data_IF_660332492097
#
_entry.id   IF_660332492097
#
_cell.length_a   1.000
_cell.length_b   1.000
_cell.length_c   1.000
_cell.angle_alpha   90.00
_cell.angle_beta   90.00
_cell.angle_gamma   90.00
#
_symmetry.space_group_name_H-M   'P 1'
#
loop_
_entity.id
_entity.type
_entity.pdbx_description
1 polymer ?
#
# COMPACT_ATOMS: atom_id res chain seq x y z
N UNK A 1 -23.35 -22.06 3.13
CA UNK A 1 -23.59 -23.23 4.17
C UNK A 1 -23.45 -23.29 5.53
N UNK A 2 -24.47 -23.75 6.26
CA UNK A 2 -24.85 -23.93 7.96
C UNK A 2 -23.87 -24.63 8.68
N UNK A 3 -23.20 -25.61 8.30
CA UNK A 3 -22.04 -26.72 8.86
C UNK A 3 -20.98 -25.97 9.29
N UNK A 4 -19.98 -24.46 7.90
CA UNK A 4 -19.01 -23.58 8.36
C UNK A 4 -19.20 -23.04 9.43
N UNK A 5 -20.21 -22.40 9.53
CA UNK A 5 -20.26 -21.01 10.36
C UNK A 5 -20.95 -21.95 11.92
N UNK A 6 -21.34 -22.79 12.02
CA UNK A 6 -20.94 -23.81 13.68
C UNK A 6 -19.86 -24.02 13.68
N UNK A 7 -18.94 -24.14 13.09
CA UNK A 7 -17.64 -24.98 13.20
C UNK A 7 -16.76 -23.71 14.02
N UNK A 8 -16.90 -22.49 12.85
CA UNK A 8 -16.23 -21.31 13.23
C UNK A 8 -16.65 -21.11 14.50
N UNK A 9 -17.89 -20.64 14.94
CA UNK A 9 -18.26 -20.37 16.25
C UNK A 9 -17.70 -20.94 17.42
N UNK A 10 -17.69 -22.56 16.98
CA UNK A 10 -16.95 -23.55 18.15
C UNK A 10 -15.37 -22.72 18.22
N UNK A 11 -14.71 -22.87 17.25
CA UNK A 11 -13.37 -22.47 17.47
C UNK A 11 -13.17 -21.15 18.12
N UNK A 12 -14.08 -20.35 17.56
CA UNK A 12 -13.78 -18.81 18.39
C UNK A 12 -14.25 -19.04 19.72
N UNK A 13 -15.11 -19.86 20.02
CA UNK A 13 -15.40 -19.85 21.65
C UNK A 13 -14.16 -20.33 22.41
N UNK A 14 -13.76 -21.63 21.90
CA UNK A 14 -12.61 -22.36 22.13
C UNK A 14 -11.08 -21.37 22.62
N UNK A 15 -11.04 -20.07 21.86
CA UNK A 15 -10.14 -19.57 21.27
C UNK A 15 -9.01 -20.21 20.24
N UNK A 16 -9.54 -21.25 19.73
CA UNK A 16 -8.90 -22.46 18.55
C UNK A 16 -8.51 -21.21 17.61
N UNK A 17 -9.29 -19.76 17.11
CA UNK A 17 -8.94 -19.12 16.01
C UNK A 17 -7.86 -18.09 16.19
N UNK A 18 -6.46 -18.75 15.17
CA UNK A 18 -5.30 -17.52 15.72
C UNK A 18 -6.08 -16.02 14.82
N UNK A 19 -5.87 -15.52 15.29
CA UNK A 19 -6.06 -13.76 15.12
C UNK A 19 -4.78 -13.40 13.95
N UNK A 20 -5.59 -13.01 12.95
CA UNK A 20 -5.00 -12.44 11.74
C UNK A 20 -4.06 -11.43 11.67
N UNK A 21 -2.80 -11.27 12.11
CA UNK A 21 -2.11 -10.32 12.18
C UNK A 21 -2.26 -9.59 11.70
N UNK A 22 -2.36 -8.41 11.88
CA UNK A 22 -2.41 -7.13 11.05
C UNK A 22 -1.47 -6.82 10.04
N UNK A 23 -1.87 -6.63 8.71
CA UNK A 23 -0.90 -6.53 7.61
C UNK A 23 -0.45 -4.92 7.46
N UNK A 24 0.77 -4.81 8.28
CA UNK A 24 1.21 -3.76 8.05
C UNK A 24 1.85 -3.03 6.72
N UNK A 25 1.01 -2.37 5.85
CA UNK A 25 2.27 -2.00 4.74
C UNK A 25 3.19 -1.56 5.19
N UNK A 26 4.04 -2.47 4.71
CA UNK A 26 5.76 -1.97 5.36
C UNK A 26 6.25 -1.91 4.04
N UNK A 27 6.44 -0.49 4.30
CA UNK A 27 6.47 0.40 3.08
C UNK A 27 7.96 0.06 3.03
N UNK A 28 8.87 -0.42 2.23
CA UNK A 28 10.20 -0.64 2.04
C UNK A 28 10.80 0.82 1.81
N UNK A 29 11.71 1.04 2.68
CA UNK A 29 12.50 2.62 2.48
C UNK A 29 13.66 1.95 1.45
N UNK A 30 13.51 2.14 0.40
CA UNK A 30 14.43 2.14 -0.46
C UNK A 30 15.48 2.75 -0.59
N UNK A 31 16.32 2.79 0.47
CA UNK A 31 17.41 3.38 0.13
C UNK A 31 18.19 3.11 -0.86
N UNK A 32 17.48 3.44 -2.43
CA UNK A 32 18.33 2.66 -3.54
C UNK A 32 18.75 3.83 -3.55
N UNK A 33 20.74 3.62 -4.57
CA UNK A 33 21.52 4.43 -5.21
C UNK A 33 21.13 5.50 -6.24
N UNK A 34 19.57 4.81 -6.43
CA UNK A 34 19.20 5.68 -8.11
C UNK A 34 19.45 7.42 -7.89
N UNK A 35 19.73 8.10 -9.03
CA UNK A 35 19.84 9.15 -8.95
C UNK A 35 18.19 9.79 -8.79
N UNK A 36 18.18 10.54 -8.14
CA UNK A 36 16.27 11.34 -8.31
C UNK A 36 16.41 12.38 -9.54
N UNK A 37 15.56 12.39 -10.15
CA UNK A 37 15.37 13.43 -11.36
C UNK A 37 14.50 14.59 -10.30
N UNK A 38 15.20 15.66 -10.68
CA UNK A 38 14.47 16.83 -10.02
C UNK A 38 13.36 16.99 -10.49
N UNK A 39 12.23 17.30 -9.67
CA UNK A 39 10.74 17.34 -10.15
C UNK A 39 10.56 18.72 -11.20
N UNK A 40 10.46 18.50 -12.89
CA UNK A 40 10.51 19.30 -13.72
C UNK A 40 8.93 19.99 -13.69
N UNK A 41 8.35 19.46 -13.50
CA UNK A 41 6.50 20.23 -13.07
C UNK A 41 6.79 21.44 -12.24
N UNK A 42 7.54 21.16 -11.28
CA UNK A 42 7.68 22.69 -10.02
C UNK A 42 6.81 24.18 -10.79
N UNK A 43 7.59 24.39 -12.10
CA UNK A 43 7.46 26.31 -12.53
C UNK A 43 6.54 25.97 -13.69
N UNK A 44 5.55 24.70 -13.58
CA UNK A 44 4.80 24.61 -15.11
C UNK A 44 3.67 25.07 -14.97
N UNK A 45 2.64 26.16 -15.45
CA UNK A 45 1.58 26.49 -16.03
C UNK A 45 0.66 25.30 -16.86
N UNK A 46 -0.28 24.77 -16.12
CA UNK A 46 -1.10 24.01 -17.09
C UNK A 46 -1.75 24.76 -17.57
N UNK A 47 -2.09 24.92 -18.73
CA UNK A 47 -3.03 25.73 -19.82
C UNK A 47 -4.53 24.66 -19.92
N UNK A 48 -4.09 23.17 -19.96
CA UNK A 48 -4.99 22.30 -20.35
C UNK A 48 -4.73 20.95 -20.08
N UNK A 49 -5.86 19.92 -19.93
CA UNK A 49 -5.49 18.38 -19.42
C UNK A 49 -4.50 17.97 -20.44
N UNK A 50 -4.20 16.36 -19.74
CA UNK A 50 -3.49 15.75 -20.66
C UNK A 50 -1.84 16.04 -20.56
N UNK A 51 -1.45 17.28 -20.12
CA UNK A 51 0.16 17.80 -20.01
C UNK A 51 0.91 17.51 -19.20
N UNK A 52 0.65 16.72 -18.63
CA UNK A 52 1.68 15.78 -17.70
C UNK A 52 1.38 14.47 -17.53
N UNK A 53 2.63 13.18 -17.75
CA UNK A 53 1.95 12.16 -17.25
C UNK A 53 2.29 11.87 -16.17
N UNK A 54 1.95 11.79 -15.22
CA UNK A 54 2.46 11.16 -13.85
C UNK A 54 3.02 9.61 -14.10
N UNK A 55 3.71 9.46 -13.55
CA UNK A 55 3.92 7.66 -13.24
C UNK A 55 4.21 7.34 -11.80
N UNK A 56 3.35 6.17 -11.25
CA UNK A 56 3.29 6.02 -10.08
C UNK A 56 4.89 5.33 -9.03
N UNK A 57 6.23 6.40 -9.37
CA UNK A 57 7.32 5.68 -9.07
C UNK A 57 7.47 6.31 -7.44
N UNK A 58 7.30 5.90 -6.06
CA UNK A 58 7.53 5.80 -4.90
C UNK A 58 9.07 5.67 -4.66
N UNK A 59 10.58 6.58 -4.29
CA UNK A 59 11.41 6.69 -3.77
C UNK A 59 10.98 7.48 -2.66
N UNK A 60 11.04 6.99 -1.58
CA UNK A 60 10.71 7.92 -0.17
C UNK A 60 11.86 8.12 0.32
N UNK A 61 12.51 9.20 0.27
CA UNK A 61 13.99 9.69 1.61
C UNK A 61 13.81 10.45 2.33
N UNK A 62 14.41 10.55 3.51
CA UNK A 62 14.42 11.73 4.50
C UNK A 62 14.99 13.16 3.83
#
# INVERSE_FOLDING_TARGET
MLHRDKVFRLLKKNHLLLEKQRKYARTTNSNHPFFKYPNLINNLILAEANLIFVSDIYLHQN
#
